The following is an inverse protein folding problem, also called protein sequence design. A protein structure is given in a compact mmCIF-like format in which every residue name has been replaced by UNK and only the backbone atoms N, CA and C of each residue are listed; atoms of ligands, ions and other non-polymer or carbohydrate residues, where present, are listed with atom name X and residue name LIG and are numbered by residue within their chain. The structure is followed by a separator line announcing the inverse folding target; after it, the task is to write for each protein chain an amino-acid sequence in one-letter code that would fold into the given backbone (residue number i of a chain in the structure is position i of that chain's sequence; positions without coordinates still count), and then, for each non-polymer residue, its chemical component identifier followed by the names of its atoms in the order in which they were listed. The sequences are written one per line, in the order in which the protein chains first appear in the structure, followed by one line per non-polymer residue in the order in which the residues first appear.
data_IF_112692083323
#
_entry.id   IF_112692083323
#
_cell.length_a   1.000
_cell.length_b   1.000
_cell.length_c   1.000
_cell.angle_alpha   90.00
_cell.angle_beta   90.00
_cell.angle_gamma   90.00
#
_symmetry.space_group_name_H-M   'P 1'
#
loop_
_entity.id
_entity.type
_entity.pdbx_description
1 polymer ?
#
# COMPACT_ATOMS: atom_id res chain seq x y z
N UNK A 1 2.48 1.11 24.89
CA UNK A 1 2.32 -0.53 25.17
C UNK A 1 3.10 -1.25 23.98
N UNK A 2 3.04 -2.47 23.76
CA UNK A 2 3.54 -3.12 23.16
C UNK A 2 2.56 -4.61 23.50
N UNK A 3 2.50 -5.22 22.53
CA UNK A 3 1.22 -6.86 22.63
C UNK A 3 1.83 -7.06 21.44
N UNK A 4 2.19 -8.65 21.55
CA UNK A 4 2.24 -9.65 21.07
C UNK A 4 0.92 -10.62 21.81
N UNK A 5 -0.15 -10.75 21.06
CA UNK A 5 -1.23 -11.80 21.39
C UNK A 5 -0.99 -13.01 20.56
N UNK A 6 -1.08 -14.13 21.21
CA UNK A 6 -1.17 -15.52 20.40
C UNK A 6 -2.52 -16.09 20.42
N UNK A 7 -3.16 -15.69 20.27
CA UNK A 7 -4.94 -16.10 20.53
C UNK A 7 -5.03 -16.81 19.30
N UNK A 8 -5.05 -18.00 19.16
CA UNK A 8 -5.36 -18.88 18.28
C UNK A 8 -6.19 -18.43 17.11
N UNK A 9 -5.84 -19.17 15.65
CA UNK A 9 -6.65 -17.73 14.61
C UNK A 9 -6.60 -16.43 14.89
N UNK A 10 -6.16 -15.89 15.79
CA UNK A 10 -6.44 -14.46 15.95
C UNK A 10 -5.07 -13.51 16.38
N UNK A 11 -3.70 -14.06 16.07
CA UNK A 11 -2.65 -13.56 16.11
C UNK A 11 -2.39 -12.16 15.58
N UNK A 12 -1.35 -11.70 16.65
CA UNK A 12 -1.12 -10.10 16.38
C UNK A 12 -0.36 -9.19 16.80
N UNK A 13 0.04 -8.27 16.62
CA UNK A 13 0.95 -7.50 17.04
C UNK A 13 0.78 -6.21 17.08
N UNK A 14 0.84 -5.42 18.06
CA UNK A 14 0.63 -4.10 18.14
C UNK A 14 1.61 -3.18 18.81
N UNK A 15 2.18 -2.08 18.44
CA UNK A 15 3.15 -0.86 18.62
C UNK A 15 2.01 0.22 18.82
N UNK A 16 1.62 1.06 20.20
CA UNK A 16 0.68 2.22 20.45
C UNK A 16 1.38 3.26 21.28
N UNK A 17 1.63 4.27 21.16
CA UNK A 17 1.55 5.57 21.69
C UNK A 17 0.61 5.88 22.03
N UNK A 18 0.16 6.60 23.47
CA UNK A 18 -0.98 7.41 23.68
C UNK A 18 -0.66 8.96 22.99
N UNK A 19 0.61 8.98 22.94
CA UNK A 19 0.72 10.51 22.34
C UNK A 19 -0.33 10.04 20.22
N UNK A 20 -0.75 11.13 20.51
CA UNK A 20 -1.70 11.15 19.58
C UNK A 20 -2.66 9.79 18.83
N UNK A 21 -2.56 9.32 19.93
CA UNK A 21 -3.13 7.77 19.32
C UNK A 21 -2.33 6.80 18.24
N UNK A 22 -0.87 7.21 18.56
CA UNK A 22 -0.22 7.06 17.52
C UNK A 22 0.28 4.93 17.46
N UNK A 23 -0.08 4.95 16.38
CA UNK A 23 0.06 2.99 16.17
C UNK A 23 0.31 2.08 15.56
N UNK A 24 1.05 1.02 15.27
CA UNK A 24 1.18 0.22 14.42
C UNK A 24 0.36 -1.14 14.72
N UNK A 25 -0.25 -1.65 13.79
CA UNK A 25 -1.10 -3.17 14.36
C UNK A 25 -0.93 -4.01 13.18
N UNK A 26 -0.36 -5.15 13.18
CA UNK A 26 -0.26 -6.36 12.48
C UNK A 26 -1.18 -7.73 13.43
N UNK A 27 -1.92 -8.42 11.81
CA UNK A 27 -2.62 -9.34 12.33
C UNK A 27 -4.05 -8.84 12.25
N UNK A 28 -4.37 -9.56 13.52
CA UNK A 28 -6.21 -9.51 13.81
C UNK A 28 -6.19 -8.58 14.62
N UNK A 29 -6.90 -7.45 14.04
CA UNK A 29 -7.02 -6.05 14.82
C UNK A 29 -8.66 -6.12 15.21
N UNK A 30 -8.00 -5.62 16.79
CA UNK A 30 -9.37 -5.34 17.52
C UNK A 30 -9.28 -4.20 18.37
N UNK A 31 -10.15 -3.66 19.47
CA UNK A 31 -10.42 -2.42 19.85
C UNK A 31 -9.47 -3.33 21.49
N UNK A 32 -8.93 -2.29 21.59
CA UNK A 32 -7.57 -2.66 22.71
C UNK A 32 -8.02 -1.47 23.79
N UNK A 33 -8.41 -1.79 25.29
CA UNK A 33 -8.53 -1.00 26.10
C UNK A 33 -7.39 -1.37 27.37
N UNK A 34 -6.21 -1.29 27.90
CA UNK A 34 -5.36 -1.94 27.93
C UNK A 34 -5.42 -3.50 28.40
N UNK A 35 -5.59 -4.31 29.24
CA UNK A 35 -5.54 -5.64 28.85
C UNK A 35 -7.30 -6.12 28.03
N UNK A 36 -8.05 -5.70 28.29
CA UNK A 36 -8.91 -5.62 27.55
C UNK A 36 -9.18 -6.04 26.08
N UNK A 37 -9.65 -7.01 25.50
CA UNK A 37 -10.15 -7.39 24.13
C UNK A 37 -11.26 -7.62 23.32
N UNK A 38 -11.12 -5.86 22.95
CA UNK A 38 -12.58 -6.00 22.02
C UNK A 38 -12.82 -6.60 21.28
N UNK A 39 -13.86 -5.71 20.53
CA UNK A 39 -14.90 -6.07 19.44
C UNK A 39 -13.44 -6.43 18.15
N UNK A 40 -13.88 -6.96 17.14
CA UNK A 40 -12.86 -7.16 15.88
C UNK A 40 -13.35 -6.12 15.07
N UNK A 41 -12.16 -5.69 13.89
CA UNK A 41 -12.30 -4.46 13.26
C UNK A 41 -11.32 -4.43 11.59
N UNK A 42 -11.17 -5.85 11.99
CA UNK A 42 -10.35 -6.38 10.74
C UNK A 42 -9.03 -6.75 10.70
N UNK A 43 -8.56 -7.43 9.34
CA UNK A 43 -7.23 -8.11 9.44
C UNK A 43 -6.25 -7.90 8.81
N UNK A 44 -5.11 -8.02 8.60
CA UNK A 44 -4.10 -7.21 8.45
C UNK A 44 -2.71 -6.27 8.71
N UNK A 45 -2.44 -5.39 8.49
CA UNK A 45 -1.50 -4.27 8.83
C UNK A 45 -2.75 -2.68 9.04
N UNK A 46 -2.49 -2.12 10.43
CA UNK A 46 -2.50 -0.73 10.15
C UNK A 46 -1.72 -0.10 10.86
N UNK A 47 -1.86 1.31 10.38
CA UNK A 47 -1.02 2.10 10.45
C UNK A 47 -1.93 3.71 10.99
N UNK A 48 -1.71 3.92 12.52
CA UNK A 48 -2.97 5.19 12.05
C UNK A 48 -1.92 6.17 13.10
N UNK A 49 -2.36 7.27 13.00
CA UNK A 49 -2.30 8.98 14.19
C UNK A 49 -2.80 9.65 13.80
N UNK A 50 -3.40 10.53 14.64
CA UNK A 50 -4.32 11.33 14.78
C UNK A 50 -3.28 12.67 14.62
N UNK A 51 -1.96 12.83 14.64
CA UNK A 51 -1.29 13.23 14.30
C UNK A 51 -0.44 13.42 12.52
N UNK A 52 0.64 14.35 11.98
CA UNK A 52 0.96 14.21 11.10
C UNK A 52 1.75 12.78 10.54
N UNK A 53 1.86 11.68 9.29
CA UNK A 53 1.70 10.91 8.95
C UNK A 53 2.76 11.37 8.25
N UNK A 54 4.25 10.58 7.99
CA UNK A 54 5.33 10.65 6.76
C UNK A 54 5.91 9.03 6.46
N UNK A 55 5.72 8.81 5.44
CA UNK A 55 6.56 8.01 4.64
C UNK A 55 7.14 8.28 3.68
N UNK A 56 8.78 7.66 4.38
CA UNK A 56 10.02 8.48 3.01
C UNK A 56 10.74 7.48 2.92
N UNK A 57 10.83 6.73 1.32
CA UNK A 57 11.65 5.83 0.89
C UNK A 57 12.57 6.42 -0.22
N UNK A 58 14.04 6.76 -0.22
CA UNK A 58 15.04 7.30 -0.94
C UNK A 58 15.08 6.88 -2.70
N UNK A 59 14.23 5.38 -2.46
CA UNK A 59 14.57 4.59 -3.55
C UNK A 59 13.00 4.55 -4.17
N UNK A 60 12.03 4.96 -3.71
CA UNK A 60 10.81 4.90 -4.28
C UNK A 60 10.04 4.56 -2.99
N UNK A 61 8.53 3.85 -3.13
CA UNK A 61 7.34 2.96 -2.73
C UNK A 61 6.44 2.55 -3.34
N UNK A 62 6.60 1.46 -3.24
CA UNK A 62 5.39 0.57 -3.93
C UNK A 62 4.18 0.15 -3.34
N UNK A 63 3.33 0.73 -3.58
CA UNK A 63 1.49 0.61 -3.29
C UNK A 63 0.76 -0.18 -3.91
N UNK A 64 0.77 -1.46 -4.05
CA UNK A 64 -0.15 -2.48 -4.69
C UNK A 64 -1.05 -3.14 -4.01
N UNK A 65 -1.93 -3.96 -4.93
CA UNK A 65 -2.63 -4.75 -4.37
C UNK A 65 -2.97 -6.09 -4.76
N UNK A 66 -1.51 -6.17 -5.27
CA UNK A 66 -1.46 -7.41 -6.47
C UNK A 66 -0.58 -8.24 -5.21
N UNK A 67 -1.60 -9.42 -5.17
CA UNK A 67 -0.92 -10.83 -4.07
C UNK A 67 0.56 -11.43 -4.51
N UNK A 68 1.28 -10.96 -3.52
CA UNK A 68 2.36 -11.96 -3.77
C UNK A 68 2.71 -13.34 -2.49
N UNK A 69 2.38 -14.51 -3.77
CA UNK A 69 1.81 -15.58 -2.98
C UNK A 69 3.14 -16.63 -2.40
N UNK A 70 4.34 -15.65 -2.70
CA UNK A 70 5.61 -16.24 -1.72
C UNK A 70 6.41 -15.66 -1.50
N UNK A 71 7.19 -15.71 -0.01
CA UNK A 71 8.28 -14.50 0.31
C UNK A 71 9.46 -14.07 -0.26
N UNK A 72 9.13 -14.88 -1.59
CA UNK A 72 10.80 -14.63 -2.22
C UNK A 72 10.76 -13.80 -2.91
N UNK A 73 9.73 -12.62 -3.03
CA UNK A 73 10.56 -11.54 -4.34
C UNK A 73 10.78 -10.32 -3.10
N UNK A 74 12.24 -9.69 -3.41
CA UNK A 74 12.54 -8.67 -2.61
C UNK A 74 11.93 -7.67 -2.57
N UNK A 75 11.75 -6.44 -1.28
CA UNK A 75 11.05 -5.55 -1.11
C UNK A 75 11.33 -4.24 -2.05
N UNK A 76 10.17 -4.21 -2.68
CA UNK A 76 10.19 -3.10 -4.04
C UNK A 76 10.21 -3.97 -5.44
N UNK A 77 10.24 -5.31 -5.45
CA UNK A 77 9.90 -5.73 -6.58
C UNK A 77 8.56 -4.93 -7.39
N UNK A 78 8.76 -4.65 -8.49
CA UNK A 78 7.78 -3.85 -9.36
C UNK A 78 8.02 -4.85 -10.65
N UNK A 79 8.56 -5.83 -11.16
CA UNK A 79 8.54 -6.42 -12.49
C UNK A 79 6.72 -6.49 -13.00
N UNK A 80 5.59 -6.97 -12.40
CA UNK A 80 4.85 -6.54 -12.96
C UNK A 80 3.76 -5.08 -12.87
N UNK A 81 4.36 -4.35 -12.23
CA UNK A 81 3.65 -3.03 -12.42
C UNK A 81 4.16 -2.77 -14.02
N UNK A 82 5.79 -3.06 -14.12
CA UNK A 82 6.47 -1.81 -15.26
C UNK A 82 6.27 -2.51 -16.39
N UNK A 83 5.86 -3.88 -16.42
CA UNK A 83 5.38 -4.76 -17.71
C UNK A 83 3.90 -3.62 -17.95
N UNK A 84 2.88 -3.74 -16.96
CA UNK A 84 1.57 -3.19 -17.36
C UNK A 84 1.84 -1.86 -17.64
N UNK A 85 2.41 -0.93 -17.00
CA UNK A 85 3.14 0.79 -17.72
C UNK A 85 4.08 0.54 -19.34
N UNK A 86 4.61 -0.35 -19.27
CA UNK A 86 5.21 -0.26 -20.53
C UNK A 86 3.93 -0.78 -21.56
N UNK A 87 2.55 -1.43 -21.18
CA UNK A 87 2.00 -1.56 -22.25
C UNK A 87 0.58 -0.79 -22.51
N UNK A 88 0.58 -0.19 -20.90
CA UNK A 88 -0.22 1.35 -21.54
C UNK A 88 0.57 2.67 -22.10
N UNK A 89 1.54 2.52 -22.44
CA UNK A 89 2.62 3.29 -22.92
C UNK A 89 2.43 3.01 -24.35
N UNK A 90 2.28 1.73 -24.49
CA UNK A 90 2.03 1.38 -26.16
C UNK A 90 0.84 1.72 -26.69
N UNK A 91 -0.26 1.62 -25.81
CA UNK A 91 -1.27 1.67 -26.32
C UNK A 91 -1.50 3.17 -26.52
N UNK A 92 -1.42 4.08 -25.34
CA UNK A 92 -1.10 5.55 -25.64
C UNK A 92 -0.55 6.34 -26.58
N UNK A 93 1.01 5.83 -27.14
CA UNK A 93 1.40 6.17 -28.46
C UNK A 93 -0.06 5.49 -29.53
N UNK A 94 -0.02 4.09 -29.91
CA UNK A 94 -1.19 3.96 -30.67
C UNK A 94 -2.41 4.72 -31.17
N UNK A 95 -2.49 5.58 -29.95
CA UNK A 95 -3.92 6.04 -29.71
C UNK A 95 -3.45 7.65 -30.31
N UNK A 96 -2.04 8.06 -29.50
CA UNK A 96 -1.75 9.31 -30.12
C UNK A 96 -1.76 9.47 -31.74
N UNK A 97 -0.87 8.21 -32.05
CA UNK A 97 -0.37 8.02 -33.99
C UNK A 97 -1.89 8.22 -34.45
N UNK A 98 -2.92 7.87 -34.04
CA UNK A 98 -4.27 7.59 -34.47
C UNK A 98 -5.25 9.41 -34.57
N UNK A 99 -5.30 9.73 -33.76
CA UNK A 99 -5.25 10.86 -32.83
C UNK A 99 -4.64 12.28 -34.50
N UNK A 100 -3.30 11.97 -34.71
CA UNK A 100 -2.43 12.66 -35.38
C UNK A 100 -2.79 12.60 -37.02
N UNK A 101 -2.88 11.00 -37.02
CA UNK A 101 -3.38 10.71 -38.63
C UNK A 101 -4.93 11.31 -38.74
N UNK A 102 -5.95 11.28 -37.73
CA UNK A 102 -7.39 12.16 -37.96
C UNK A 102 -7.58 13.94 -37.89
N UNK A 103 -6.15 14.11 -37.89
CA UNK A 103 -6.37 15.70 -37.49
C UNK A 103 -6.42 16.51 -35.79
N UNK A 104 -7.12 15.27 -35.13
CA UNK A 104 -7.53 15.61 -33.93
C UNK A 104 -6.05 15.98 -32.59
N UNK A 105 -6.69 16.60 -31.54
CA UNK A 105 -5.35 16.48 -30.52
C UNK A 105 -4.89 15.44 -30.04
N UNK A 106 -3.22 15.14 -30.49
CA UNK A 106 -2.32 14.42 -29.93
C UNK A 106 -2.05 13.84 -28.70
N UNK A 107 -1.68 13.33 -28.13
CA UNK A 107 -1.45 13.01 -26.55
C UNK A 107 -0.44 14.38 -26.55
N UNK A 108 -0.70 15.14 -25.62
CA UNK A 108 0.12 16.12 -24.68
C UNK A 108 0.95 15.53 -23.92
N UNK A 109 1.60 14.66 -24.00
CA UNK A 109 2.85 14.43 -23.01
C UNK A 109 3.14 15.44 -22.38
N UNK A 110 3.54 15.50 -21.39
CA UNK A 110 4.01 16.68 -20.52
C UNK A 110 5.28 16.48 -21.01
N UNK A 111 6.34 16.70 -21.72
CA UNK A 111 7.99 16.75 -21.52
C UNK A 111 8.07 16.96 -20.84
N UNK A 112 8.50 16.34 -19.95
CA UNK A 112 9.59 17.05 -18.46
C UNK A 112 10.87 17.35 -18.76
#
# INVERSE_FOLDING_TARGET
QLVFDDTDNQQRAALHSTQYASQLNLGHLIHQADNYRGSFRGSGAELRTDAWGALRAARGITLTTWAQPTDAEPAGDMAPAAALLGQADTLAQTLSKAAATHQTVPLAAAIG
#
